data_IF_280996770490
#
_entry.id   IF_280996770490
#
_cell.length_a   1.000
_cell.length_b   1.000
_cell.length_c   1.000
_cell.angle_alpha   90.00
_cell.angle_beta   90.00
_cell.angle_gamma   90.00
#
_symmetry.space_group_name_H-M   'P 1'
#
loop_
_entity.id
_entity.type
_entity.pdbx_description
1 polymer ?
#
# COMPACT_ATOMS: atom_id res chain seq x y z
N UNK A 1 1.48 79.55 2.96
CA UNK A 1 0.48 79.91 1.90
C UNK A 1 -0.63 79.18 2.96
N UNK A 2 -1.61 80.21 3.82
CA UNK A 2 -3.15 79.68 3.95
C UNK A 2 -3.01 78.51 5.06
N UNK A 3 -3.16 78.17 6.13
CA UNK A 3 -3.93 79.04 7.08
C UNK A 3 -5.31 79.06 7.66
N UNK A 4 -5.77 78.99 8.75
CA UNK A 4 -7.27 79.00 9.55
C UNK A 4 -7.29 78.19 10.67
N UNK A 5 -6.47 78.61 11.72
CA UNK A 5 -7.05 78.86 13.14
C UNK A 5 -8.32 78.26 12.96
N UNK A 6 -8.42 77.98 15.01
CA UNK A 6 -7.79 78.61 16.12
C UNK A 6 -8.83 77.24 16.84
N UNK A 7 -8.46 77.28 18.77
CA UNK A 7 -8.05 78.32 19.61
C UNK A 7 -8.56 77.62 21.02
N UNK A 8 -7.07 77.59 21.55
CA UNK A 8 -6.93 77.52 23.22
C UNK A 8 -8.37 76.74 23.88
N UNK A 9 -8.15 76.49 25.03
CA UNK A 9 -6.88 76.40 26.24
C UNK A 9 -7.51 75.62 27.64
N UNK A 10 -6.61 75.29 28.69
CA UNK A 10 -6.98 74.21 29.66
C UNK A 10 -7.56 74.80 30.95
N UNK A 11 -8.41 74.06 31.94
CA UNK A 11 -8.85 74.24 33.14
C UNK A 11 -9.13 73.06 34.19
N UNK A 12 -8.06 72.66 35.13
CA UNK A 12 -7.86 72.42 36.19
C UNK A 12 -9.23 72.70 37.05
N UNK A 13 -9.78 71.88 37.68
CA UNK A 13 -10.51 72.37 38.69
C UNK A 13 -10.67 70.38 39.58
N UNK A 14 -10.29 70.31 40.73
CA UNK A 14 -10.23 69.45 41.78
C UNK A 14 -11.53 68.75 42.12
N UNK A 15 -10.91 67.11 42.10
CA UNK A 15 -11.37 65.72 43.80
C UNK A 15 -13.03 66.37 43.79
N UNK A 16 -13.28 64.85 44.00
CA UNK A 16 -13.64 63.66 45.07
C UNK A 16 -14.29 62.24 44.93
N UNK A 17 -13.68 61.64 45.29
CA UNK A 17 -14.61 60.27 45.54
C UNK A 17 -15.03 58.81 44.65
N UNK A 18 -14.12 58.24 45.11
CA UNK A 18 -13.98 56.80 45.24
C UNK A 18 -15.21 55.81 44.48
N UNK A 19 -14.57 54.37 44.17
CA UNK A 19 -15.24 53.11 44.23
C UNK A 19 -15.26 53.12 42.78
N UNK A 20 -14.38 52.61 42.17
CA UNK A 20 -14.55 51.70 40.63
C UNK A 20 -13.34 50.62 41.13
N UNK A 21 -14.52 49.48 41.36
CA UNK A 21 -13.64 48.10 41.29
C UNK A 21 -12.58 47.50 40.32
N UNK A 22 -11.61 47.93 40.51
CA UNK A 22 -10.36 46.97 39.58
C UNK A 22 -10.56 45.61 38.84
N UNK A 23 -11.56 45.02 39.14
CA UNK A 23 -11.66 43.57 38.66
C UNK A 23 -12.61 43.45 37.41
N UNK A 24 -13.16 44.44 37.01
CA UNK A 24 -14.07 44.24 35.86
C UNK A 24 -13.45 44.15 34.40
N UNK A 25 -12.00 45.18 34.85
CA UNK A 25 -10.94 45.80 33.49
C UNK A 25 -10.04 44.20 33.09
N UNK A 26 -9.90 43.49 33.61
CA UNK A 26 -8.95 42.01 33.62
C UNK A 26 -9.82 41.15 32.30
N UNK A 27 -10.98 41.44 32.69
CA UNK A 27 -11.78 40.48 32.07
C UNK A 27 -12.15 41.01 30.86
N UNK A 28 -11.91 41.99 30.18
CA UNK A 28 -12.43 42.46 28.80
C UNK A 28 -10.85 42.38 27.82
N UNK A 29 -9.60 42.85 28.69
CA UNK A 29 -8.35 42.35 27.60
C UNK A 29 -8.12 40.81 27.42
N UNK A 30 -8.92 40.05 27.85
CA UNK A 30 -8.28 38.46 27.71
C UNK A 30 -9.07 37.87 26.97
N UNK A 31 -10.08 38.63 26.19
CA UNK A 31 -11.01 37.93 24.99
C UNK A 31 -10.54 38.19 23.64
N UNK A 32 -9.50 38.65 23.31
CA UNK A 32 -8.93 39.43 21.71
C UNK A 32 -7.47 38.63 21.56
N UNK A 33 -6.95 37.69 22.64
CA UNK A 33 -5.97 37.05 22.03
C UNK A 33 -5.87 35.91 21.77
N UNK A 34 -6.39 34.91 20.56
CA UNK A 34 -7.11 33.30 20.55
C UNK A 34 -5.57 32.85 20.09
N UNK A 35 -4.93 32.44 20.73
CA UNK A 35 -3.88 31.63 20.60
C UNK A 35 -4.63 30.42 21.59
N UNK A 36 -5.27 29.54 21.38
CA UNK A 36 -5.33 28.46 22.06
C UNK A 36 -4.05 27.56 22.33
N UNK A 37 -3.79 27.99 23.74
CA UNK A 37 -3.15 26.61 24.44
C UNK A 37 -3.85 25.60 24.49
N UNK A 38 -3.43 24.50 23.64
CA UNK A 38 -3.76 23.24 23.57
C UNK A 38 -3.43 22.91 25.54
N UNK A 39 -4.62 22.57 26.11
CA UNK A 39 -4.09 22.06 27.42
C UNK A 39 -2.92 20.54 27.38
N UNK A 40 -1.96 20.71 28.23
CA UNK A 40 -1.78 19.47 28.29
C UNK A 40 -2.73 18.04 28.44
N UNK A 41 -3.06 17.64 26.81
CA UNK A 41 -3.81 16.22 27.35
C UNK A 41 -3.47 15.76 28.22
N UNK A 42 -3.74 15.44 29.02
CA UNK A 42 -3.40 14.07 30.09
C UNK A 42 -3.19 12.82 29.25
N UNK A 43 -1.85 12.66 29.11
CA UNK A 43 -1.28 11.65 28.10
C UNK A 43 -1.48 10.06 29.25
N UNK A 44 -2.35 9.55 29.88
CA UNK A 44 -2.41 8.33 29.86
C UNK A 44 -1.56 7.55 29.40
N UNK A 45 -0.28 7.00 30.21
CA UNK A 45 0.03 6.44 30.01
C UNK A 45 -0.35 4.77 29.46
N UNK A 46 -0.68 4.96 28.04
CA UNK A 46 -0.72 3.33 27.59
C UNK A 46 0.18 2.18 27.15
N UNK A 47 -0.10 1.30 27.87
CA UNK A 47 0.60 0.13 27.60
C UNK A 47 0.64 -0.30 26.05
N UNK A 48 2.31 -0.79 25.70
CA UNK A 48 2.41 -0.97 24.37
C UNK A 48 3.29 -1.85 23.97
N UNK A 49 3.03 -2.41 22.81
CA UNK A 49 3.88 -3.75 22.67
C UNK A 49 5.03 -3.49 21.14
N UNK A 50 5.82 -3.85 21.20
CA UNK A 50 6.82 -3.63 19.74
C UNK A 50 7.70 -4.66 19.39
N UNK A 51 6.96 -5.19 18.09
CA UNK A 51 7.69 -6.12 16.90
C UNK A 51 8.69 -5.81 15.57
N UNK A 52 9.77 -6.65 15.72
CA UNK A 52 10.28 -6.32 14.31
C UNK A 52 10.84 -7.52 13.84
N UNK A 53 10.16 -7.91 12.73
CA UNK A 53 11.04 -8.71 11.61
C UNK A 53 12.10 -9.01 11.47
N UNK A 54 13.01 -10.10 11.85
CA UNK A 54 14.60 -10.60 11.17
C UNK A 54 14.61 -10.87 9.94
N UNK A 55 13.34 -11.45 8.56
CA UNK A 55 13.21 -11.65 7.44
C UNK A 55 12.60 -11.14 6.93
N UNK A 56 13.46 -10.92 5.48
CA UNK A 56 12.61 -9.91 4.60
C UNK A 56 11.72 -10.77 3.79
N UNK A 57 11.03 -11.99 4.00
CA UNK A 57 10.00 -13.05 3.14
C UNK A 57 8.53 -12.53 3.57
N UNK A 58 8.26 -11.54 2.36
CA UNK A 58 6.89 -10.77 2.32
C UNK A 58 5.89 -11.76 2.49
N UNK A 59 5.03 -12.98 2.34
CA UNK A 59 4.46 -13.73 3.13
C UNK A 59 4.43 -14.20 3.98
N UNK A 60 5.80 -14.23 4.52
CA UNK A 60 6.14 -14.28 6.27
C UNK A 60 5.61 -13.02 7.09
N UNK A 61 6.20 -12.00 6.73
CA UNK A 61 6.14 -10.62 7.19
C UNK A 61 4.52 -10.05 7.54
N UNK A 62 3.75 -10.50 5.77
CA UNK A 62 1.96 -10.28 5.49
C UNK A 62 1.33 -11.09 6.24
N UNK A 63 1.89 -12.60 6.82
CA UNK A 63 1.25 -13.34 7.55
C UNK A 63 1.41 -13.04 8.92
N UNK A 64 2.52 -12.53 9.53
CA UNK A 64 2.73 -12.43 10.77
C UNK A 64 1.60 -10.72 11.01
N UNK A 65 1.67 -10.11 10.22
CA UNK A 65 1.01 -8.76 10.56
C UNK A 65 -0.67 -8.67 10.44
N UNK A 66 -1.30 -10.13 9.74
CA UNK A 66 -2.30 -10.45 9.70
C UNK A 66 -2.46 -11.52 11.17
N UNK A 67 -1.58 -12.29 11.61
CA UNK A 67 -2.01 -12.64 12.91
C UNK A 67 -2.18 -12.07 14.08
N UNK A 68 -0.89 -11.01 14.39
CA UNK A 68 -1.01 -9.72 15.15
C UNK A 68 -2.24 -8.99 15.32
N UNK A 69 -2.72 -8.85 14.10
CA UNK A 69 -4.24 -8.23 14.02
C UNK A 69 -5.16 -8.93 14.20
N UNK A 70 -5.10 -10.43 14.37
CA UNK A 70 -5.90 -11.26 15.00
C UNK A 70 -5.84 -11.58 16.56
N UNK A 71 -4.79 -11.25 16.76
CA UNK A 71 -4.07 -11.91 18.43
C UNK A 71 -4.17 -10.64 19.25
N UNK A 72 -3.28 -9.05 18.37
CA UNK A 72 -2.61 -8.62 19.60
C UNK A 72 -3.96 -8.09 21.21
N UNK A 73 -3.14 -7.54 22.23
CA UNK A 73 -4.07 -7.43 23.50
C UNK A 73 -4.91 -6.07 23.31
N UNK A 74 -6.27 -6.16 23.12
CA UNK A 74 -7.06 -4.91 23.13
C UNK A 74 -6.73 -3.81 23.76
N UNK A 75 -5.90 -3.73 25.43
CA UNK A 75 -5.76 -2.74 25.94
C UNK A 75 -4.65 -2.47 25.73
N UNK A 76 -3.92 -2.36 24.90
CA UNK A 76 -2.10 -2.33 24.01
C UNK A 76 -2.18 -1.54 22.66
N UNK A 77 -1.25 -0.76 22.51
CA UNK A 77 -0.74 -0.61 21.46
C UNK A 77 0.26 -1.09 20.24
N UNK A 78 0.13 -1.61 19.66
CA UNK A 78 1.42 -2.48 18.75
C UNK A 78 2.06 -1.97 17.99
N UNK A 79 3.15 -1.81 17.91
CA UNK A 79 3.95 -1.36 16.82
C UNK A 79 4.43 -2.95 15.75
N UNK A 80 4.74 -2.78 14.36
CA UNK A 80 5.14 -3.95 13.91
C UNK A 80 6.04 -3.50 13.06
N UNK A 81 7.59 -3.54 13.06
CA UNK A 81 8.84 -3.35 11.80
C UNK A 81 8.95 -4.19 11.21
N UNK A 82 9.02 -3.82 9.52
CA UNK A 82 9.73 -5.09 8.94
C UNK A 82 10.00 -4.52 7.31
N UNK A 83 10.52 -5.74 6.53
CA UNK A 83 10.55 -4.81 4.97
C UNK A 83 10.88 -6.54 4.34
N UNK A 84 10.85 -6.25 3.03
CA UNK A 84 10.71 -7.26 1.85
C UNK A 84 11.65 -7.12 0.91
N UNK A 85 12.34 -8.59 0.55
CA UNK A 85 12.51 -8.68 -0.47
C UNK A 85 11.90 -8.48 -1.47
N UNK A 86 12.65 -8.37 -3.02
CA UNK A 86 12.05 -7.70 -3.86
C UNK A 86 10.96 -8.55 -4.31
N UNK A 87 9.32 -7.77 -3.90
CA UNK A 87 7.86 -8.46 -3.78
C UNK A 87 7.05 -7.07 -4.31
N UNK A 88 5.76 -7.76 -5.20
CA UNK A 88 4.70 -6.99 -5.39
C UNK A 88 3.75 -6.94 -4.52
N UNK A 89 3.61 -6.09 -4.28
CA UNK A 89 2.49 -6.29 -2.62
C UNK A 89 0.64 -5.50 -3.70
N UNK A 90 -0.28 -6.58 -3.69
CA UNK A 90 -1.64 -6.17 -4.01
C UNK A 90 -2.43 -5.92 -3.15
N UNK A 91 -3.37 -5.28 -2.99
CA UNK A 91 -4.36 -4.79 -2.15
C UNK A 91 -5.29 -6.28 -2.73
N UNK A 92 -6.04 -6.12 -1.47
CA UNK A 92 -6.92 -6.86 -1.47
C UNK A 92 -8.02 -7.62 -2.61
N UNK A 93 -8.36 -6.86 -2.71
CA UNK A 93 -9.70 -6.50 -4.38
C UNK A 93 -8.99 -6.25 -5.36
N UNK A 94 -7.63 -6.05 -5.71
CA UNK A 94 -6.83 -5.71 -6.68
C UNK A 94 -7.06 -7.35 -7.62
N UNK A 95 -6.94 -6.59 -9.45
CA UNK A 95 -6.49 -8.21 -10.05
C UNK A 95 -5.34 -7.59 -10.72
N UNK A 96 -4.32 -8.54 -9.86
CA UNK A 96 -2.75 -8.76 -10.35
C UNK A 96 -2.37 -8.61 -11.70
N UNK A 97 -3.25 -9.55 -12.78
CA UNK A 97 -2.72 -9.01 -14.44
C UNK A 97 -3.32 -7.97 -14.75
N UNK A 98 -4.26 -7.27 -14.27
CA UNK A 98 -4.20 -6.21 -14.60
C UNK A 98 -3.49 -4.67 -14.34
N UNK A 99 -2.54 -5.13 -12.68
CA UNK A 99 -2.32 -4.33 -11.94
C UNK A 99 -0.35 -4.21 -12.20
N UNK A 100 -0.08 -5.36 -12.73
CA UNK A 100 1.38 -5.88 -12.78
C UNK A 100 1.86 -6.60 -14.25
N UNK A 101 3.21 -6.69 -14.37
CA UNK A 101 3.61 -7.64 -15.08
C UNK A 101 4.52 -8.78 -14.77
N UNK A 102 3.63 -10.20 -14.27
CA UNK A 102 3.54 -11.11 -13.68
C UNK A 102 4.50 -11.83 -14.59
N UNK A 103 4.46 -11.97 -16.02
CA UNK A 103 5.92 -12.99 -16.34
C UNK A 103 7.32 -12.24 -16.02
N UNK A 104 7.24 -10.76 -16.24
CA UNK A 104 8.54 -10.52 -15.95
C UNK A 104 8.61 -10.74 -14.49
N UNK A 105 7.95 -10.36 -13.48
CA UNK A 105 8.12 -11.13 -12.13
C UNK A 105 8.43 -12.82 -12.27
N UNK A 106 7.97 -13.49 -12.45
CA UNK A 106 8.40 -14.45 -12.52
C UNK A 106 9.91 -15.05 -12.96
N UNK A 107 9.83 -14.56 -14.17
CA UNK A 107 11.87 -13.93 -14.92
C UNK A 107 12.32 -14.17 -14.00
N UNK A 108 12.34 -13.12 -12.95
CA UNK A 108 13.20 -12.02 -11.85
C UNK A 108 12.74 -12.68 -10.97
N UNK A 109 12.25 -13.63 -10.28
CA UNK A 109 12.02 -14.39 -8.71
C UNK A 109 11.17 -13.46 -8.05
N UNK A 110 10.43 -12.65 -8.40
CA UNK A 110 9.97 -11.39 -7.79
C UNK A 110 8.72 -12.00 -7.11
N UNK A 111 8.53 -11.91 -5.93
CA UNK A 111 7.05 -12.71 -5.12
C UNK A 111 5.84 -11.70 -5.67
N UNK A 112 4.94 -12.09 -5.90
CA UNK A 112 3.30 -11.96 -6.29
C UNK A 112 3.18 -11.91 -4.41
N UNK A 113 2.38 -10.64 -3.77
CA UNK A 113 1.59 -10.98 -2.59
C UNK A 113 0.14 -10.44 -2.67
N UNK A 114 -0.50 -11.07 -1.95
CA UNK A 114 -1.96 -10.22 -1.74
C UNK A 114 -2.16 -10.03 -0.36
N UNK A 115 -2.16 -8.69 0.15
CA UNK A 115 -2.39 -8.33 1.30
C UNK A 115 -3.68 -8.17 2.55
N UNK A 116 -4.01 -7.75 3.20
CA UNK A 116 -5.57 -8.01 4.27
C UNK A 116 -6.36 -6.47 3.38
N UNK A 117 -5.34 -5.77 3.88
CA UNK A 117 -6.20 -4.31 3.56
C UNK A 117 -6.11 -3.91 2.39
N UNK A 118 -6.99 -2.60 1.79
CA UNK A 118 -7.13 -2.43 0.73
C UNK A 118 -6.48 -1.49 0.04
N UNK A 119 -6.23 -0.88 -1.23
CA UNK A 119 -5.31 0.04 -1.58
C UNK A 119 -4.62 -0.51 -2.94
N UNK A 120 -3.57 0.04 -3.49
CA UNK A 120 -3.22 -0.26 -4.49
C UNK A 120 -2.05 -0.99 -4.61
N UNK A 121 -1.12 -1.54 -5.88
CA UNK A 121 -0.07 -2.04 -6.10
C UNK A 121 1.27 -1.28 -5.79
N UNK A 122 1.56 -1.67 -4.35
CA UNK A 122 2.86 -1.16 -4.34
C UNK A 122 4.34 -2.41 -4.58
N UNK A 123 5.14 -1.84 -5.02
CA UNK A 123 6.88 -2.70 -5.15
C UNK A 123 7.28 -2.22 -3.86
N UNK A 124 7.59 -3.31 -3.22
CA UNK A 124 8.79 -3.45 -2.41
C UNK A 124 10.19 -4.05 -2.44
N UNK A 125 11.37 -3.51 -1.70
CA UNK A 125 12.56 -4.38 -1.79
C UNK A 125 13.42 -4.10 -0.63
N UNK A 126 14.61 -4.05 -0.51
CA UNK A 126 15.47 -3.38 0.87
C UNK A 126 15.81 -2.01 0.99
N UNK A 127 15.86 -1.17 -0.38
CA UNK A 127 15.09 0.03 0.48
C UNK A 127 13.99 0.65 0.22
N UNK A 128 12.95 -0.18 1.00
CA UNK A 128 11.82 -0.08 1.59
C UNK A 128 11.59 -0.65 2.86
N UNK A 129 11.61 0.13 3.87
CA UNK A 129 10.59 -0.14 5.51
C UNK A 129 9.64 -0.02 5.55
N UNK A 130 8.71 -1.04 6.27
CA UNK A 130 7.39 -1.54 6.58
C UNK A 130 7.39 -0.89 8.02
N UNK A 131 5.84 -0.29 8.32
CA UNK A 131 5.54 -0.32 9.33
C UNK A 131 3.95 -0.58 9.71
N UNK A 132 4.00 -1.24 10.78
CA UNK A 132 2.37 -1.32 10.91
C UNK A 132 2.04 -1.07 12.31
N UNK A 133 0.78 -0.14 12.59
CA UNK A 133 0.86 0.08 13.93
C UNK A 133 -0.80 -0.47 13.66
N UNK A 134 -1.16 -0.67 15.50
CA UNK A 134 -2.21 -1.94 15.19
C UNK A 134 -2.55 -1.34 16.41
N UNK A 135 -4.24 -1.34 16.67
CA UNK A 135 -4.90 -0.51 18.06
C UNK A 135 -6.34 -1.07 18.20
N UNK A 136 -6.80 -0.97 19.65
CA UNK A 136 -8.38 -1.37 18.73
C UNK A 136 -9.18 0.03 18.66
N UNK A 137 -9.98 -0.32 17.70
CA UNK A 137 -10.65 0.78 17.11
C UNK A 137 -10.85 1.87 17.61
N UNK A 138 -11.80 2.11 19.01
CA UNK A 138 -11.68 3.06 19.95
C UNK A 138 -10.61 3.63 20.12
N UNK A 139 -9.80 3.52 20.03
CA UNK A 139 -8.36 4.62 20.02
C UNK A 139 -7.49 4.50 18.90
N UNK A 140 -8.48 4.18 17.83
CA UNK A 140 -7.45 3.88 16.76
C UNK A 140 -7.31 5.74 16.43
N UNK A 141 -6.30 6.17 15.72
CA UNK A 141 -6.12 7.43 15.28
C UNK A 141 -4.91 7.80 13.76
N UNK A 142 -5.85 7.53 13.22
CA UNK A 142 -4.57 7.81 11.66
C UNK A 142 -3.73 9.39 11.89
N UNK A 143 -4.28 10.16 12.26
CA UNK A 143 -2.97 11.40 12.29
C UNK A 143 -2.14 11.24 13.46
N UNK A 144 -2.69 10.59 14.74
CA UNK A 144 -1.60 9.98 15.69
C UNK A 144 -0.39 9.26 14.58
N UNK A 145 -0.55 8.40 14.25
CA UNK A 145 0.06 7.04 13.25
C UNK A 145 1.03 7.87 12.46
N UNK A 146 0.57 9.08 11.74
CA UNK A 146 0.87 9.65 11.00
C UNK A 146 1.77 10.79 10.99
N UNK A 147 1.65 11.54 12.59
CA UNK A 147 2.28 12.27 13.04
C UNK A 147 3.89 11.50 13.67
N UNK A 148 3.56 10.54 14.10
CA UNK A 148 4.55 9.51 15.01
C UNK A 148 5.82 8.85 13.19
N UNK A 149 5.60 8.80 12.33
CA UNK A 149 6.44 8.87 11.13
C UNK A 149 6.47 10.01 10.66
N UNK A 150 6.03 11.12 10.60
CA UNK A 150 6.62 12.34 10.16
C UNK A 150 7.59 12.86 11.25
N UNK A 151 7.08 12.79 12.34
CA UNK A 151 8.28 12.77 13.87
C UNK A 151 9.58 12.18 13.67
N UNK A 152 9.61 11.02 13.32
CA UNK A 152 10.43 9.85 13.20
C UNK A 152 11.72 10.54 12.10
N UNK A 153 11.01 10.68 11.05
CA UNK A 153 11.98 11.38 9.66
C UNK A 153 12.11 12.75 10.12
N UNK A 154 11.54 13.47 10.81
CA UNK A 154 12.35 14.92 11.29
C UNK A 154 13.21 14.28 12.19
N UNK A 155 13.51 13.63 13.23
CA UNK A 155 14.09 13.44 14.48
C UNK A 155 15.63 12.86 13.54
N UNK A 156 15.51 12.00 12.31
CA UNK A 156 16.48 11.58 11.85
C UNK A 156 17.64 13.14 10.92
N UNK A 157 17.26 13.79 10.62
CA UNK A 157 17.26 14.75 9.91
C UNK A 157 17.03 15.18 8.68
N UNK A 158 16.06 14.70 8.24
CA UNK A 158 15.22 15.06 7.23
C UNK A 158 14.88 16.68 7.42
N UNK A 159 15.87 17.75 6.94
CA UNK A 159 15.32 18.86 6.93
C UNK A 159 14.29 19.30 6.02
N UNK A 160 13.93 18.77 4.75
CA UNK A 160 12.22 19.69 4.01
C UNK A 160 11.18 19.49 4.72
N UNK A 161 10.08 20.21 4.86
CA UNK A 161 9.13 20.45 5.51
C UNK A 161 8.46 18.53 5.07
N UNK A 162 8.04 17.80 5.83
CA UNK A 162 6.93 16.67 5.79
C UNK A 162 5.75 16.49 5.63
N UNK A 163 5.01 16.31 4.97
CA UNK A 163 3.81 16.75 5.42
C UNK A 163 2.92 15.21 4.81
N UNK A 164 1.92 15.41 5.52
CA UNK A 164 0.44 14.43 4.99
C UNK A 164 0.06 14.61 3.87
N UNK A 165 -0.15 13.97 2.93
CA UNK A 165 -0.75 14.71 1.91
C UNK A 165 -1.96 13.48 1.24
N UNK A 166 -3.22 14.31 0.96
CA UNK A 166 -4.25 13.28 0.17
C UNK A 166 -4.71 12.39 1.32
N UNK A 167 -5.39 10.85 1.14
CA UNK A 167 -6.04 10.33 2.09
C UNK A 167 -4.65 9.26 2.53
N UNK A 168 -3.71 9.22 2.15
CA UNK A 168 -2.99 8.15 2.21
C UNK A 168 -1.55 7.90 2.30
N UNK A 169 -0.71 9.14 1.87
CA UNK A 169 0.76 9.73 1.46
C UNK A 169 1.48 10.46 2.44
N UNK A 170 2.48 10.41 2.40
CA UNK A 170 3.18 11.12 3.12
C UNK A 170 4.67 12.05 1.81
N UNK A 171 4.53 13.08 2.19
CA UNK A 171 4.82 14.02 1.25
C UNK A 171 6.62 14.76 1.49
N UNK A 172 7.60 15.04 0.56
CA UNK A 172 8.51 15.32 1.12
C UNK A 172 9.10 16.17 -0.36
N UNK A 173 8.98 17.73 -0.67
CA UNK A 173 9.25 18.47 -1.22
C UNK A 173 7.99 17.89 -2.76
N UNK A 174 6.95 17.98 -2.41
CA UNK A 174 5.70 17.90 -3.09
C UNK A 174 5.88 16.12 -4.14
N UNK A 175 6.80 15.41 -3.20
CA UNK A 175 6.84 14.19 -3.51
C UNK A 175 6.25 13.51 -2.63
N UNK A 176 5.95 12.04 -3.01
CA UNK A 176 5.75 11.28 -1.94
C UNK A 176 7.07 10.28 -2.02
N UNK A 177 7.07 10.13 -0.70
CA UNK A 177 8.04 9.25 0.38
C UNK A 177 7.68 8.05 0.84
N UNK A 178 6.13 8.15 1.22
CA UNK A 178 5.45 6.75 1.71
C UNK A 178 4.08 7.19 1.70
N UNK A 179 3.23 5.22 1.77
CA UNK A 179 2.04 5.17 1.33
C UNK A 179 1.92 4.17 2.26
N UNK A 180 0.52 4.89 2.42
CA UNK A 180 -0.65 3.49 3.62
C UNK A 180 -1.56 3.37 2.68
N UNK A 181 -2.03 2.04 3.81
CA UNK A 181 -3.27 1.49 3.80
C UNK A 181 -3.92 1.18 5.09
N UNK A 182 -5.37 0.76 5.25
CA UNK A 182 -6.11 0.72 6.43
C UNK A 182 -6.73 -0.61 6.17
N UNK A 183 -6.97 -1.18 7.68
CA UNK A 183 -7.69 -2.28 7.84
C UNK A 183 -8.35 -2.19 9.21
N UNK A 184 -9.97 -1.90 9.24
CA UNK A 184 -10.92 -2.09 10.29
C UNK A 184 -11.78 -3.18 10.22
N UNK A 185 -11.61 -3.93 11.53
CA UNK A 185 -12.63 -5.54 11.62
C UNK A 185 -13.07 -5.14 13.05
N UNK A 186 -14.28 -5.23 13.49
CA UNK A 186 -14.77 -5.24 14.33
C UNK A 186 -14.04 -3.62 15.80
N UNK A 187 -13.55 -4.01 16.91
CA UNK A 187 -12.80 -3.59 18.10
C UNK A 187 -11.49 -3.47 17.65
N UNK A 188 -11.21 -3.89 16.16
CA UNK A 188 -9.58 -3.98 15.76
C UNK A 188 -9.39 -3.12 14.67
N UNK A 189 -8.20 -2.36 14.79
CA UNK A 189 -7.90 -1.49 13.03
C UNK A 189 -6.30 -1.64 13.67
N UNK A 190 -5.92 -1.08 11.99
CA UNK A 190 -4.56 -1.17 11.81
C UNK A 190 -4.35 -0.10 10.65
N UNK A 191 -3.07 -0.07 10.65
CA UNK A 191 -2.09 1.40 10.00
C UNK A 191 -1.26 0.64 9.76
N UNK A 192 -0.92 0.36 8.22
CA UNK A 192 0.16 0.08 7.79
C UNK A 192 0.68 1.21 6.49
N UNK A 193 2.13 1.32 6.19
CA UNK A 193 2.40 1.86 5.38
C UNK A 193 3.82 1.33 4.88
N UNK A 194 4.71 2.41 3.81
CA UNK A 194 5.89 1.89 3.44
C UNK A 194 6.59 3.34 4.02
N UNK A 195 7.85 3.25 3.82
CA UNK A 195 9.09 4.44 3.59
C UNK A 195 10.28 4.12 2.77
N UNK A 196 10.01 5.30 1.76
CA UNK A 196 10.78 4.87 0.89
C UNK A 196 11.81 5.30 0.83
N UNK A 197 13.67 4.53 1.38
CA UNK A 197 14.62 4.73 2.07
C UNK A 197 15.40 4.94 0.86
N UNK A 198 15.30 3.75 -0.53
CA UNK A 198 16.40 3.79 -1.38
C UNK A 198 16.20 2.95 -2.17
N UNK A 199 14.20 2.80 -2.63
CA UNK A 199 13.58 1.71 -3.60
C UNK A 199 14.40 1.70 -4.98
N UNK A 200 14.54 0.80 -5.59
CA UNK A 200 14.93 0.67 -6.95
C UNK A 200 13.84 0.82 -7.98
N UNK A 201 13.88 2.47 -8.56
CA UNK A 201 12.40 3.06 -9.11
C UNK A 201 12.62 2.09 -10.69
N UNK A 202 13.68 1.69 -11.11
CA UNK A 202 13.11 1.02 -12.06
C UNK A 202 12.54 -0.71 -12.05
N UNK A 203 12.80 -1.20 -11.37
CA UNK A 203 12.09 -2.26 -10.77
C UNK A 203 10.67 -2.34 -10.92
N UNK A 204 10.02 -1.11 -9.81
CA UNK A 204 8.98 -0.43 -9.50
C UNK A 204 7.85 -0.37 -10.88
N UNK A 205 9.00 0.55 -12.15
CA UNK A 205 8.13 0.64 -13.48
C UNK A 205 8.33 -1.15 -14.06
N UNK A 206 9.68 -1.58 -14.17
CA UNK A 206 9.75 -2.66 -14.58
C UNK A 206 7.94 -3.82 -14.55
N UNK A 207 7.63 -4.25 -12.84
CA UNK A 207 6.74 -4.66 -12.63
C UNK A 207 5.03 -4.17 -12.22
N UNK A 208 5.27 -2.96 -12.03
CA UNK A 208 4.06 -2.57 -11.97
C UNK A 208 3.10 -2.13 -13.59
N UNK A 209 2.04 -2.06 -13.51
CA UNK A 209 1.18 -1.58 -14.42
C UNK A 209 0.17 -0.53 -14.32
N UNK A 210 0.53 0.82 -14.17
CA UNK A 210 -0.58 1.74 -13.52
C UNK A 210 -1.63 1.39 -14.76
N UNK A 211 -2.98 1.44 -14.37
CA UNK A 211 -3.85 2.10 -15.06
C UNK A 211 -3.93 3.12 -15.78
N UNK A 212 -4.20 2.96 -17.35
CA UNK A 212 -3.92 4.38 -18.56
C UNK A 212 -5.29 5.33 -17.84
N UNK A 213 -6.22 5.56 -16.66
CA UNK A 213 -6.93 6.35 -16.95
C UNK A 213 -6.42 6.72 -15.56
N UNK A 214 -5.97 6.75 -14.93
CA UNK A 214 -5.02 7.29 -13.36
C UNK A 214 -3.61 8.04 -14.84
N UNK A 215 -3.28 7.37 -15.57
CA UNK A 215 -2.22 8.26 -16.25
C UNK A 215 -3.01 9.53 -16.93
N UNK A 216 -4.23 9.38 -17.42
CA UNK A 216 -4.98 10.57 -18.08
C UNK A 216 -5.37 11.60 -16.81
N UNK A 217 -6.09 11.29 -15.84
CA UNK A 217 -6.47 11.80 -14.99
C UNK A 217 -5.32 12.65 -14.55
N UNK A 218 -4.43 12.34 -14.34
CA UNK A 218 -3.49 13.15 -13.80
C UNK A 218 -2.08 13.35 -14.60
N UNK A 219 -2.29 13.53 -15.85
CA UNK A 219 -1.04 14.14 -16.82
C UNK A 219 -0.28 13.00 -16.59
N UNK A 220 0.73 12.66 -18.08
CA UNK A 220 1.68 11.67 -18.47
C UNK A 220 2.80 11.97 -17.07
N UNK A 221 2.90 11.96 -16.26
CA UNK A 221 3.75 12.10 -15.50
C UNK A 221 3.63 10.57 -14.59
N UNK A 222 5.31 10.06 -15.01
CA UNK A 222 5.11 8.64 -14.60
C UNK A 222 5.13 8.58 -12.92
N UNK A 223 4.93 7.13 -12.82
CA UNK A 223 4.76 6.97 -11.04
C UNK A 223 5.89 7.41 -10.33
N UNK A 224 7.05 7.55 -11.01
CA UNK A 224 8.47 7.58 -10.86
C UNK A 224 8.97 8.68 -10.67
N UNK A 225 8.29 9.79 -11.65
CA UNK A 225 8.22 11.21 -11.04
C UNK A 225 7.60 11.81 -10.04
N UNK A 226 6.46 11.25 -9.48
CA UNK A 226 5.78 11.08 -8.13
C UNK A 226 6.13 11.00 -6.74
N UNK A 227 7.76 10.08 -6.81
CA UNK A 227 7.68 9.93 -5.56
C UNK A 227 9.49 10.31 -5.59
N UNK A 228 10.04 9.71 -4.10
CA UNK A 228 11.55 10.67 -3.56
C UNK A 228 12.19 9.09 -2.81
N UNK A 229 12.69 8.86 -3.24
CA UNK A 229 13.76 7.98 -1.96
C UNK A 229 14.79 9.15 -1.13
N UNK A 230 14.72 8.55 -0.21
CA UNK A 230 15.12 9.73 1.45
C UNK A 230 15.94 9.61 1.29
N UNK A 231 17.41 8.79 0.65
CA UNK A 231 18.55 8.94 0.75
C UNK A 231 19.08 10.16 -0.12
N UNK A 232 18.38 10.33 -1.01
CA UNK A 232 18.79 11.83 -2.07
C UNK A 232 18.41 12.75 -1.43
N UNK A 233 18.40 13.10 0.40
CA UNK A 233 17.91 14.35 0.66
C UNK A 233 19.11 13.75 2.29
N UNK A 234 18.59 12.41 2.57
CA UNK A 234 19.88 12.43 3.84
C UNK A 234 20.91 10.95 3.42
N UNK A 235 21.70 10.95 2.58
CA UNK A 235 22.46 9.75 2.06
C UNK A 235 22.98 8.47 2.91
N UNK A 236 22.87 8.57 4.50
CA UNK A 236 23.67 8.11 5.88
C UNK A 236 22.30 6.84 5.81
N UNK A 237 20.68 7.71 5.71
CA UNK A 237 20.02 7.00 5.95
C UNK A 237 19.74 5.55 5.64
N UNK A 238 19.35 4.48 6.83
CA UNK A 238 19.36 3.01 6.55
C UNK A 238 17.54 2.74 7.43
N UNK A 239 17.55 1.47 6.60
CA UNK A 239 16.54 0.74 7.69
C UNK A 239 16.48 0.94 9.28
N UNK A 240 17.67 0.73 9.77
CA UNK A 240 17.49 0.45 11.38
C UNK A 240 17.48 1.83 11.88
N UNK A 241 18.11 2.93 10.83
CA UNK A 241 17.38 4.51 12.06
C UNK A 241 16.23 4.60 11.55
N UNK A 242 15.56 3.94 10.95
CA UNK A 242 14.41 4.26 10.59
C UNK A 242 13.42 3.83 11.44
N UNK A 243 13.69 2.49 11.59
CA UNK A 243 13.10 1.26 12.68
C UNK A 243 13.25 1.86 14.06
N UNK A 244 14.60 2.03 14.48
CA UNK A 244 14.75 3.37 15.76
C UNK A 244 14.39 4.48 16.36
N UNK A 245 14.32 5.17 14.80
CA UNK A 245 13.06 6.42 15.29
C UNK A 245 11.57 6.31 15.11
N UNK A 246 11.43 5.33 14.67
CA UNK A 246 9.60 5.00 14.30
C UNK A 246 9.78 4.29 16.15
N UNK A 247 10.14 3.81 16.48
CA UNK A 247 10.17 3.41 17.80
C UNK A 247 10.30 4.35 19.21
N UNK A 248 11.22 4.95 18.95
CA UNK A 248 11.26 6.22 19.62
C UNK A 248 10.02 7.14 19.27
N UNK A 249 9.48 7.41 18.37
CA UNK A 249 8.45 7.69 18.56
C UNK A 249 7.24 7.75 18.97
N UNK A 250 7.31 6.44 18.73
CA UNK A 250 6.11 5.52 18.98
C UNK A 250 5.52 5.51 20.25
N UNK A 251 7.23 4.88 21.06
CA UNK A 251 7.36 5.08 22.57
C UNK A 251 6.73 6.80 22.92
N UNK A 252 7.29 7.89 22.79
CA UNK A 252 6.85 9.12 23.08
C UNK A 252 5.49 9.31 22.97
N UNK A 253 5.13 9.46 21.81
CA UNK A 253 3.67 9.06 21.20
C UNK A 253 2.34 8.44 22.65
N UNK A 254 3.03 7.50 23.33
CA UNK A 254 1.90 6.72 24.32
C UNK A 254 2.57 6.74 25.94
N UNK A 255 3.73 8.12 25.80
CA UNK A 255 3.99 8.36 27.34
C UNK A 255 5.31 7.21 27.95
N UNK A 256 5.37 6.43 26.96
CA UNK A 256 6.20 5.17 27.62
C UNK A 256 8.04 5.15 26.91
N UNK A 257 8.40 4.38 27.99
CA UNK A 257 10.33 4.80 28.00
C UNK A 257 11.24 3.16 27.75
N UNK A 258 12.19 2.87 27.01
CA UNK A 258 12.65 1.71 27.38
C UNK A 258 11.85 0.28 27.03
N UNK A 259 10.81 0.07 26.20
CA UNK A 259 9.84 -0.84 25.57
C UNK A 259 10.81 -1.99 24.78
N UNK A 260 10.95 -2.82 25.51
CA UNK A 260 11.59 -4.28 25.07
C UNK A 260 10.99 -4.57 23.66
N UNK A 261 12.18 -4.70 22.46
CA UNK A 261 11.45 -5.38 21.01
C UNK A 261 11.50 -6.70 20.72
N UNK A 262 10.30 -7.17 20.58
CA UNK A 262 10.55 -8.46 20.38
C UNK A 262 10.28 -8.99 19.27
N UNK A 263 11.31 -10.06 18.41
CA UNK A 263 11.89 -9.94 17.40
C UNK A 263 11.45 -11.70 17.04
N UNK A 264 10.28 -11.46 15.64
CA UNK A 264 9.99 -12.58 15.15
C UNK A 264 10.99 -13.16 13.88
N UNK A 265 11.10 -14.04 13.43
CA UNK A 265 11.52 -14.88 12.96
C UNK A 265 11.02 -16.10 12.21
N UNK A 266 11.48 -16.83 11.04
CA UNK A 266 10.74 -17.84 10.61
C UNK A 266 10.33 -19.33 11.31
N UNK A 267 11.35 -18.91 12.45
CA UNK A 267 11.47 -20.21 13.29
C UNK A 267 9.55 -20.34 14.23
N UNK A 268 9.28 -19.20 14.44
CA UNK A 268 8.15 -18.90 14.67
C UNK A 268 6.98 -19.40 13.87
N UNK A 269 7.08 -19.83 12.71
CA UNK A 269 5.87 -20.53 12.12
C UNK A 269 6.30 -22.09 12.64
N UNK A 270 6.96 -22.52 13.55
CA UNK A 270 6.83 -23.80 14.05
C UNK A 270 5.91 -23.68 15.51
N UNK A 271 6.49 -22.29 16.21
CA UNK A 271 6.08 -22.08 17.68
C UNK A 271 4.52 -21.90 17.65
N UNK A 272 4.09 -20.95 16.49
CA UNK A 272 2.53 -20.31 16.60
C UNK A 272 1.97 -21.05 15.75
N UNK A 273 1.32 -21.99 15.69
CA UNK A 273 0.42 -22.46 14.49
C UNK A 273 -0.33 -21.92 13.84
N UNK A 274 -1.58 -20.37 14.63
CA UNK A 274 -1.93 -19.84 13.39
C UNK A 274 -1.37 -18.67 12.75
N UNK A 275 0.04 -18.53 12.94
CA UNK A 275 0.82 -17.76 12.23
C UNK A 275 1.16 -18.91 10.92
N UNK A 276 1.66 -19.75 11.56
CA UNK A 276 1.90 -20.76 9.86
C UNK A 276 0.90 -21.55 9.53
N UNK A 277 -0.59 -21.68 9.80
CA UNK A 277 -1.72 -21.14 8.53
C UNK A 277 -2.00 -20.36 7.85
N UNK A 278 -1.72 -18.93 8.81
CA UNK A 278 -1.64 -17.64 7.46
C UNK A 278 -0.44 -17.72 6.11
N UNK A 279 0.31 -17.68 7.14
CA UNK A 279 1.69 -18.17 5.77
C UNK A 279 1.06 -19.21 4.88
N UNK A 280 1.15 -20.33 5.14
CA UNK A 280 0.34 -20.91 4.19
C UNK A 280 -0.77 -20.98 3.05
N UNK A 281 -1.72 -20.39 3.69
CA UNK A 281 -2.62 -19.33 3.05
C UNK A 281 -2.34 -18.50 2.19
N UNK A 282 -1.04 -17.55 2.79
CA UNK A 282 -0.73 -16.75 1.51
C UNK A 282 -0.16 -17.30 0.50
N UNK A 283 0.69 -18.02 0.81
CA UNK A 283 1.45 -18.98 -0.17
C UNK A 283 0.50 -19.51 -1.57
N UNK A 284 -1.01 -20.06 -1.38
CA UNK A 284 -1.72 -20.51 -1.97
C UNK A 284 -1.75 -19.68 -3.36
N UNK A 285 -1.93 -20.23 -4.40
CA UNK A 285 -2.28 -19.43 -5.68
C UNK A 285 -4.04 -19.09 -5.67
N UNK A 286 -4.92 -19.55 -5.08
CA UNK A 286 -6.27 -19.58 -4.80
C UNK A 286 -6.42 -17.71 -3.91
N UNK A 287 -5.02 -17.97 -2.74
CA UNK A 287 -5.16 -16.82 -2.17
C UNK A 287 -4.48 -15.40 -2.88
N UNK A 288 -3.77 -15.56 -3.46
CA UNK A 288 -2.70 -14.42 -4.54
C UNK A 288 -3.44 -14.59 -5.43
N UNK A 289 -3.80 -14.97 -6.66
CA UNK A 289 -4.43 -15.15 -8.02
C UNK A 289 -6.11 -14.96 -7.56
N UNK A 290 -6.60 -15.97 -6.98
CA UNK A 290 -7.79 -16.65 -7.06
C UNK A 290 -9.05 -15.81 -6.14
N UNK A 291 -8.28 -14.50 -5.51
CA UNK A 291 -9.15 -13.90 -4.68
C UNK A 291 -9.43 -12.05 -6.06
N UNK A 292 -9.31 -12.46 -6.78
CA UNK A 292 -9.42 -10.96 -8.16
C UNK A 292 -11.08 -11.08 -8.37
N UNK A 293 -11.33 -10.24 -8.16
CA UNK A 293 -13.02 -9.91 -8.49
C UNK A 293 -13.00 -10.45 -10.03
N UNK A 294 -14.34 -10.76 -10.46
CA UNK A 294 -14.75 -10.67 -11.60
C UNK A 294 -13.97 -10.22 -12.79
N UNK A 295 -13.62 -10.51 -14.33
CA UNK A 295 -12.88 -9.92 -15.04
C UNK A 295 -12.85 -10.77 -16.26
N UNK A 296 -13.06 -9.27 -17.20
CA UNK A 296 -12.73 -9.73 -18.89
C UNK A 296 -11.57 -9.73 -19.02
N UNK A 297 -11.02 -10.59 -20.24
CA UNK A 297 -9.93 -10.58 -20.70
C UNK A 297 -10.02 -10.68 -22.29
N UNK A 298 -9.59 -9.44 -23.46
CA UNK A 298 -10.11 -10.28 -25.19
C UNK A 298 -8.73 -9.97 -25.71
N UNK A 299 -8.47 -11.16 -26.01
CA UNK A 299 -7.17 -11.45 -26.88
C UNK A 299 -6.99 -11.14 -28.43
N UNK A 300 -7.03 -9.86 -29.48
CA UNK A 300 -6.49 -10.24 -30.59
C UNK A 300 -5.92 -10.15 -31.45
N UNK A 301 -5.08 -11.45 -32.25
CA UNK A 301 -4.36 -11.35 -33.14
C UNK A 301 -4.12 -12.09 -34.24
N UNK A 302 -3.59 -11.54 -35.62
CA UNK A 302 -3.86 -12.19 -36.78
C UNK A 302 -2.56 -12.77 -36.79
N UNK A 303 -2.72 -14.48 -37.72
CA UNK A 303 -1.72 -15.05 -38.07
C UNK A 303 -2.17 -15.40 -39.28
N UNK A 304 -1.02 -16.16 -39.88
CA UNK A 304 -0.65 -16.67 -41.20
C UNK A 304 -2.19 -17.47 -41.63
N UNK A 305 -2.50 -18.50 -40.78
CA UNK A 305 -3.60 -19.13 -40.70
C UNK A 305 -4.91 -18.20 -40.60
N UNK A 306 -5.10 -17.59 -39.72
CA UNK A 306 -6.41 -16.90 -39.64
C UNK A 306 -5.92 -15.63 -38.51
N UNK A 307 -7.09 -14.86 -38.58
CA UNK A 307 -7.33 -14.02 -37.35
C UNK A 307 -7.86 -15.09 -36.17
N UNK A 308 -7.75 -14.41 -34.57
CA UNK A 308 -8.36 -14.96 -33.69
C UNK A 308 -8.67 -13.60 -32.83
N UNK A 309 -9.80 -13.97 -32.25
CA UNK A 309 -10.50 -13.06 -31.21
C UNK A 309 -11.41 -14.11 -30.13
N UNK A 310 -10.42 -13.56 -28.71
CA UNK A 310 -10.90 -14.60 -27.91
C UNK A 310 -11.19 -13.93 -26.46
N UNK A 311 -12.65 -14.07 -26.61
CA UNK A 311 -12.87 -13.36 -25.10
C UNK A 311 -13.47 -14.06 -24.11
N UNK A 312 -12.27 -14.16 -22.97
CA UNK A 312 -12.44 -15.15 -21.81
C UNK A 312 -12.93 -14.09 -20.55
N UNK A 313 -13.90 -14.75 -20.04
CA UNK A 313 -14.38 -14.20 -18.83
C UNK A 313 -13.97 -15.23 -17.03
N UNK A 314 -13.63 -14.62 -16.38
CA UNK A 314 -12.78 -15.55 -15.15
C UNK A 314 -13.71 -14.84 -13.79
N UNK A 315 -14.16 -16.05 -13.23
CA UNK A 315 -14.41 -15.72 -12.02
C UNK A 315 -13.29 -16.59 -10.65
N UNK A 316 -12.75 -15.66 -10.09
CA UNK A 316 -11.80 -16.21 -9.16
C UNK A 316 -10.53 -16.68 -9.44
N UNK A 317 -9.92 -15.80 -11.04
CA UNK A 317 -9.23 -16.39 -12.19
C UNK A 317 -9.38 -17.57 -12.50
N UNK A 318 -10.32 -18.27 -12.04
CA UNK A 318 -10.78 -19.65 -13.42
C UNK A 318 -11.44 -19.08 -14.36
N UNK A 319 -11.04 -19.31 -15.49
CA UNK A 319 -11.94 -19.42 -16.76
C UNK A 319 -13.15 -20.05 -16.45
N UNK A 320 -14.55 -19.29 -16.76
CA UNK A 320 -15.55 -19.45 -16.65
C UNK A 320 -16.20 -19.68 -18.07
N UNK A 321 -16.33 -18.77 -18.71
CA UNK A 321 -16.58 -18.51 -19.86
C UNK A 321 -15.91 -17.91 -21.07
N UNK A 322 -15.78 -18.67 -21.80
CA UNK A 322 -14.63 -18.63 -23.12
C UNK A 322 -16.31 -17.98 -24.53
N UNK A 323 -15.55 -17.35 -25.61
CA UNK A 323 -16.02 -16.94 -26.84
C UNK A 323 -14.87 -16.83 -27.74
N UNK A 324 -14.78 -17.40 -29.17
CA UNK A 324 -13.63 -17.41 -29.69
C UNK A 324 -14.46 -16.62 -31.14
N UNK A 325 -13.78 -15.64 -31.75
CA UNK A 325 -14.36 -15.55 -33.14
C UNK A 325 -13.04 -15.64 -33.89
N UNK A 326 -13.34 -16.56 -35.33
CA UNK A 326 -12.12 -16.59 -36.41
C UNK A 326 -12.20 -16.93 -37.46
N UNK A 327 -11.32 -16.03 -38.88
CA UNK A 327 -11.85 -16.40 -40.39
C UNK A 327 -10.86 -17.90 -40.15
N UNK A 328 -10.05 -18.94 -39.33
CA UNK A 328 -9.81 -19.72 -39.60
C UNK A 328 -10.46 -20.80 -40.61
N UNK A 329 -9.75 -21.85 -40.72
CA UNK A 329 -10.12 -22.82 -41.91
C UNK A 329 -10.29 -23.71 -40.84
N UNK A 330 -10.45 -23.98 -40.15
CA UNK A 330 -10.07 -24.95 -39.01
C UNK A 330 -11.45 -24.89 -38.45
N UNK A 331 -12.51 -24.74 -38.01
CA UNK A 331 -13.65 -24.64 -37.07
C UNK A 331 -13.65 -25.92 -35.63
N UNK A 332 -13.44 -26.65 -36.20
CA UNK A 332 -13.32 -28.16 -35.13
C UNK A 332 -11.96 -27.30 -34.20
N UNK A 333 -10.99 -27.07 -34.06
CA UNK A 333 -9.84 -26.50 -33.48
C UNK A 333 -10.74 -25.59 -32.67
N UNK A 334 -11.25 -24.98 -33.19
CA UNK A 334 -11.91 -23.46 -32.24
C UNK A 334 -12.67 -23.90 -31.56
N UNK A 335 -13.64 -24.97 -31.87
CA UNK A 335 -14.58 -25.35 -30.78
C UNK A 335 -13.90 -26.06 -29.97
N UNK A 336 -12.82 -27.41 -29.96
CA UNK A 336 -12.56 -27.74 -28.86
C UNK A 336 -11.50 -27.09 -28.12
N UNK A 337 -10.56 -26.00 -29.02
CA UNK A 337 -10.38 -25.27 -27.51
C UNK A 337 -11.09 -24.42 -26.49
N UNK A 338 -12.27 -24.05 -26.91
CA UNK A 338 -13.08 -22.96 -26.02
C UNK A 338 -13.50 -23.91 -25.57
N UNK A 339 -13.98 -25.17 -25.62
CA UNK A 339 -14.33 -25.92 -24.55
C UNK A 339 -13.20 -26.63 -23.24
N UNK A 340 -11.61 -26.94 -23.81
CA UNK A 340 -10.76 -26.77 -23.29
C UNK A 340 -10.26 -26.15 -22.72
N UNK A 341 -10.57 -24.69 -22.43
CA UNK A 341 -10.01 -23.40 -21.71
C UNK A 341 -11.16 -23.45 -20.38
N UNK A 342 -12.26 -23.78 -20.68
CA UNK A 342 -13.72 -24.11 -19.30
C UNK A 342 -12.80 -24.74 -18.46
N UNK A 343 -13.18 -23.99 -17.40
CA UNK A 343 -12.69 -24.55 -15.97
C UNK A 343 -11.35 -24.43 -15.49
N UNK A 344 -10.01 -24.03 -16.35
CA UNK A 344 -8.60 -24.24 -16.46
C UNK A 344 -8.56 -22.07 -15.39
N UNK A 345 -7.47 -22.68 -14.74
CA UNK A 345 -6.72 -21.43 -14.37
C UNK A 345 -6.58 -20.56 -15.12
N UNK A 346 -7.01 -19.31 -15.18
CA UNK A 346 -5.96 -18.47 -16.08
C UNK A 346 -5.32 -18.03 -15.93
N UNK A 347 -3.75 -18.97 -15.86
CA UNK A 347 -2.37 -18.57 -15.36
C UNK A 347 -1.49 -19.91 -16.87
N UNK A 348 -0.56 -19.39 -17.32
CA UNK A 348 0.67 -20.24 -18.42
C UNK A 348 0.16 -21.65 -18.22
N UNK A 349 0.48 -22.35 -16.66
CA UNK A 349 -0.14 -23.36 -16.87
C UNK A 349 -1.43 -24.22 -17.63
N UNK A 350 -2.58 -23.48 -17.10
CA UNK A 350 -3.65 -23.96 -17.17
C UNK A 350 -4.10 -23.53 -18.75
N UNK A 351 -3.50 -22.34 -19.40
CA UNK A 351 -3.44 -22.42 -21.11
C UNK A 351 -2.91 -23.40 -21.36
N UNK A 352 -1.55 -23.62 -21.11
CA UNK A 352 -0.84 -24.71 -22.01
C UNK A 352 -1.46 -26.10 -21.80
N UNK A 353 -1.93 -26.59 -20.67
CA UNK A 353 -2.62 -27.87 -20.61
C UNK A 353 -4.15 -27.70 -21.47
N UNK A 354 -4.66 -26.67 -21.50
CA UNK A 354 -6.03 -26.52 -21.94
C UNK A 354 -5.60 -26.83 -24.11
N UNK A 355 -4.54 -26.02 -24.49
CA UNK A 355 -3.98 -26.04 -25.36
C UNK A 355 -3.39 -27.82 -26.06
N UNK A 356 -2.54 -28.59 -25.20
CA UNK A 356 -1.98 -29.40 -25.20
C UNK A 356 -3.30 -30.61 -25.15
N UNK A 357 -4.40 -30.53 -24.38
CA UNK A 357 -5.74 -31.32 -24.60
C UNK A 357 -6.02 -31.35 -25.86
N UNK A 358 -6.35 -29.84 -26.62
CA UNK A 358 -6.81 -29.32 -27.63
C UNK A 358 -6.02 -30.40 -28.98
N UNK A 359 -4.53 -30.10 -28.96
CA UNK A 359 -4.01 -30.79 -29.46
C UNK A 359 -4.06 -32.25 -29.20
N UNK A 360 -3.99 -32.97 -28.32
CA UNK A 360 -4.92 -34.32 -28.13
C UNK A 360 -6.02 -34.79 -28.92
N UNK A 361 -7.08 -33.93 -28.92
CA UNK A 361 -8.22 -34.46 -29.39
C UNK A 361 -8.23 -34.31 -30.69
N UNK A 362 -7.91 -33.47 -31.07
CA UNK A 362 -7.69 -33.01 -32.84
C UNK A 362 -6.60 -34.12 -34.13
N UNK A 363 -6.53 -35.55 -33.25
CA UNK A 363 -5.19 -36.80 -33.73
C UNK A 363 -3.98 -35.58 -34.14
N UNK A 364 -3.73 -34.93 -33.45
CA UNK A 364 -2.25 -34.18 -34.04
C UNK A 364 -2.15 -34.40 -35.54
N UNK A 365 -2.92 -33.62 -36.19
CA UNK A 365 -2.34 -33.02 -37.53
C UNK A 365 -0.95 -32.26 -37.44
N UNK A 366 0.13 -32.07 -38.15
CA UNK A 366 0.94 -31.41 -37.96
C UNK A 366 0.55 -29.65 -38.31
N UNK A 367 0.16 -29.44 -38.74
CA UNK A 367 -0.29 -28.06 -39.44
C UNK A 367 -1.51 -27.38 -38.15
N UNK A 368 -2.48 -28.14 -37.60
CA UNK A 368 -3.04 -27.50 -36.76
C UNK A 368 -1.96 -27.32 -34.66
N UNK A 369 -0.96 -28.43 -35.00
CA UNK A 369 -0.48 -28.65 -33.76
C UNK A 369 0.84 -27.10 -34.15
N UNK A 370 1.06 -27.35 -35.14
CA UNK A 370 1.76 -25.45 -35.66
C UNK A 370 0.66 -24.03 -34.90
N UNK A 371 -0.34 -24.55 -35.78
CA UNK A 371 -0.87 -23.22 -35.72
C UNK A 371 -1.92 -22.75 -33.81
N UNK A 372 -1.28 -24.12 -32.90
CA UNK A 372 -1.77 -24.50 -31.30
C UNK A 372 -0.80 -24.01 -30.64
N UNK A 373 0.75 -23.91 -31.31
CA UNK A 373 1.76 -23.52 -30.10
C UNK A 373 1.98 -21.87 -30.91
N UNK A 374 1.77 -21.85 -31.95
CA UNK A 374 2.08 -20.25 -32.28
C UNK A 374 0.64 -19.35 -31.44
N UNK A 375 -0.47 -20.03 -31.72
CA UNK A 375 -0.98 -19.42 -30.70
C UNK A 375 -1.08 -19.78 -29.05
N UNK A 376 -1.18 -20.63 -28.65
CA UNK A 376 -0.35 -21.01 -27.01
C UNK A 376 0.57 -19.53 -26.68
N UNK A 377 2.57 -19.73 -27.45
CA UNK A 377 3.12 -18.61 -27.70
C UNK A 377 2.42 -17.05 -27.13
N UNK A 378 1.50 -16.65 -28.24
CA UNK A 378 0.80 -15.61 -28.07
C UNK A 378 0.12 -15.55 -26.75
N UNK A 379 -0.61 -16.10 -26.64
CA UNK A 379 -1.78 -16.41 -24.88
C UNK A 379 -0.58 -16.23 -23.61
N UNK A 380 0.22 -17.02 -23.57
CA UNK A 380 1.40 -17.11 -23.02
C UNK A 380 1.74 -15.60 -22.21
N UNK A 381 2.03 -15.22 -23.16
CA UNK A 381 3.09 -13.89 -23.27
C UNK A 381 2.05 -12.76 -23.50
N UNK A 382 0.97 -12.92 -23.17
CA UNK A 382 -0.28 -11.78 -23.13
C UNK A 382 -0.59 -12.26 -21.80
N UNK A 383 -0.88 -13.04 -20.42
CA UNK A 383 -1.18 -12.57 -19.40
C UNK A 383 -0.43 -12.49 -18.24
#
# INVERSE_FOLDING_TARGET
MISIKGIASPLLFKSNYNNFNFTKIVNIINNYNGSRFYSSDNCEKKSIKIYKSTTNNALFNIATEDWLFKEFELNKQTLYLWRNSPTVVIGRYQNPYKECHLQRMEEDGVVLARRYSGGGAVYHDLGNTNFTFLSPTSDYSKERNTNIIINSLSAIGISPPIEASGRNDIIVQGKKVSGSAYKQSGNRSFHHGTIMIDVNLDSLQKYLNPNKDKLKSKGITSVISRVLNMKTILPTMNHEMICDSVINEFCKAYGNENVQVEELTVSDLERIPSLKETYETLQKWDWRYGNSPEFEHQFEKRFDWGSIDININCTKSIIDKVKIYSDSLNPTMIEVLSNNLLGMKYNQEGITTAIERTKTVLDNTQDSNSQLDQLKEYLINSI
#
